data_IF_533168704743
#
_entry.id   IF_533168704743
#
_cell.length_a   1.000
_cell.length_b   1.000
_cell.length_c   1.000
_cell.angle_alpha   90.00
_cell.angle_beta   90.00
_cell.angle_gamma   90.00
#
_symmetry.space_group_name_H-M   'P 1'
#
loop_
_entity.id
_entity.type
_entity.pdbx_description
1 polymer ?
#
# COMPACT_ATOMS: atom_id res chain seq x y z
N UNK A 1 24.75 -4.49 -4.09
CA UNK A 1 23.98 -3.34 -5.32
C UNK A 1 23.47 -4.86 -6.22
N UNK A 2 24.43 -5.90 -7.16
CA UNK A 2 23.78 -6.51 -7.89
C UNK A 2 23.68 -7.96 -7.14
N UNK A 3 24.14 -8.25 -6.14
CA UNK A 3 24.05 -9.36 -5.27
C UNK A 3 21.96 -8.99 -4.84
N UNK A 4 21.57 -7.96 -4.33
CA UNK A 4 20.51 -7.39 -4.42
C UNK A 4 19.46 -8.11 -4.95
N UNK A 5 19.38 -7.01 -6.42
CA UNK A 5 18.50 -7.19 -7.55
C UNK A 5 19.15 -9.00 -7.65
N UNK A 6 19.30 -9.53 -7.82
CA UNK A 6 19.42 -10.98 -8.03
C UNK A 6 18.88 -12.23 -7.31
N UNK A 7 18.43 -11.30 -5.64
CA UNK A 7 18.26 -12.00 -4.68
C UNK A 7 16.65 -11.65 -4.13
N UNK A 8 16.42 -10.06 -4.87
CA UNK A 8 15.04 -10.03 -3.71
C UNK A 8 13.63 -10.93 -4.03
N UNK A 9 12.92 -11.33 -5.36
CA UNK A 9 12.62 -12.34 -5.84
C UNK A 9 13.00 -13.50 -5.50
N UNK A 10 13.89 -14.02 -4.77
CA UNK A 10 14.56 -15.41 -4.38
C UNK A 10 14.02 -16.43 -3.09
N UNK A 11 13.10 -17.35 -3.27
CA UNK A 11 13.07 -18.04 -1.70
C UNK A 11 13.91 -18.42 -0.97
N UNK A 12 15.02 -17.68 -0.99
CA UNK A 12 16.39 -17.91 0.16
C UNK A 12 16.71 -16.09 0.47
N UNK A 13 15.81 -14.67 0.10
CA UNK A 13 16.09 -13.70 0.40
C UNK A 13 16.56 -13.32 1.51
N UNK A 14 16.86 -14.36 2.49
CA UNK A 14 17.22 -14.09 3.88
C UNK A 14 18.84 -13.33 3.83
N UNK A 15 19.41 -14.72 2.79
CA UNK A 15 21.05 -14.33 2.54
C UNK A 15 21.71 -12.96 1.91
N UNK A 16 20.83 -12.27 1.20
CA UNK A 16 21.10 -10.97 0.95
C UNK A 16 21.02 -9.97 2.18
N UNK A 17 20.50 -10.70 3.63
CA UNK A 17 20.35 -9.48 4.64
C UNK A 17 21.68 -9.12 4.85
N UNK A 18 22.80 -9.77 5.19
CA UNK A 18 24.05 -9.06 4.74
C UNK A 18 24.79 -8.13 4.42
N UNK A 19 24.24 -8.25 2.83
CA UNK A 19 24.65 -7.40 1.86
C UNK A 19 23.65 -6.28 2.00
N UNK A 20 22.69 -5.95 2.27
CA UNK A 20 21.72 -5.06 2.42
C UNK A 20 22.24 -4.28 3.81
N UNK A 21 22.38 -5.01 5.05
CA UNK A 21 22.56 -4.08 6.02
C UNK A 21 23.98 -3.20 5.97
N UNK A 22 24.98 -3.83 4.85
CA UNK A 22 26.09 -3.38 4.40
C UNK A 22 26.06 -2.50 3.68
N UNK A 23 24.96 -1.98 2.47
CA UNK A 23 24.66 -0.87 1.13
C UNK A 23 24.29 -0.24 1.91
N UNK A 24 23.32 0.14 3.13
CA UNK A 24 22.27 1.10 3.67
C UNK A 24 23.23 2.13 3.99
N UNK A 25 24.79 1.23 4.04
CA UNK A 25 25.68 2.75 4.92
C UNK A 25 27.17 3.07 4.06
N UNK A 26 27.19 2.42 3.02
CA UNK A 26 28.13 2.27 2.19
C UNK A 26 28.50 3.92 1.24
N UNK A 27 27.47 4.23 0.72
CA UNK A 27 27.74 5.34 -0.02
C UNK A 27 26.17 6.38 0.55
N UNK A 28 26.09 6.96 1.34
CA UNK A 28 24.89 7.36 1.56
C UNK A 28 24.25 8.59 0.95
N UNK A 29 25.18 9.42 -0.19
CA UNK A 29 25.13 10.10 -1.08
C UNK A 29 24.58 9.83 -2.42
N UNK A 30 24.28 8.30 -2.44
CA UNK A 30 23.46 7.73 -3.66
C UNK A 30 22.12 7.34 -3.26
N UNK A 31 21.30 8.06 -3.24
CA UNK A 31 19.78 7.79 -3.09
C UNK A 31 19.23 6.32 -3.32
N UNK A 32 19.37 6.30 -4.91
CA UNK A 32 19.67 4.71 -5.19
C UNK A 32 19.92 3.30 -4.11
N UNK A 33 21.15 3.32 -4.07
CA UNK A 33 21.98 3.05 -3.17
C UNK A 33 21.35 2.53 -2.05
N UNK A 34 21.08 3.88 -0.96
CA UNK A 34 20.40 3.68 0.19
C UNK A 34 18.95 3.10 0.34
N UNK A 35 18.50 2.84 -0.90
CA UNK A 35 16.87 2.81 -1.17
C UNK A 35 17.44 1.20 -1.74
N UNK A 36 17.95 0.63 -2.16
CA UNK A 36 17.86 -0.76 -2.39
C UNK A 36 17.82 -2.02 -1.22
N UNK A 37 18.46 -1.67 -0.57
CA UNK A 37 17.87 -2.78 1.03
C UNK A 37 16.53 -2.88 1.22
N UNK A 38 15.44 -1.84 1.32
CA UNK A 38 14.71 -2.13 1.09
C UNK A 38 13.53 -2.76 0.09
N UNK A 39 14.75 -3.50 -0.74
CA UNK A 39 13.93 -4.73 -1.16
C UNK A 39 13.50 -5.97 -1.16
N UNK A 40 14.81 -6.11 -0.20
CA UNK A 40 14.97 -7.17 0.76
C UNK A 40 14.23 -7.01 2.12
N UNK A 41 14.19 -6.04 2.40
CA UNK A 41 13.46 -6.00 3.91
C UNK A 41 11.80 -6.18 3.58
N UNK A 42 11.41 -5.81 2.59
CA UNK A 42 9.85 -6.15 2.39
C UNK A 42 9.62 -7.22 2.08
N UNK A 43 10.72 -8.13 1.55
CA UNK A 43 10.40 -9.89 1.76
C UNK A 43 10.74 -10.43 2.72
N UNK A 44 11.32 -10.12 3.54
CA UNK A 44 11.57 -10.49 4.47
C UNK A 44 10.79 -10.22 5.93
N UNK A 45 10.08 -8.85 6.01
CA UNK A 45 9.17 -8.56 6.72
C UNK A 45 9.93 -7.78 7.65
N UNK A 46 11.04 -7.42 7.18
CA UNK A 46 11.49 -6.26 8.20
C UNK A 46 11.10 -4.63 7.63
N UNK A 47 9.95 -4.75 7.67
CA UNK A 47 9.23 -3.12 7.03
C UNK A 47 9.77 -2.11 8.04
N UNK A 48 10.37 -2.22 9.30
CA UNK A 48 10.95 -0.61 9.81
C UNK A 48 11.98 -0.26 9.27
N UNK A 49 13.03 -1.52 8.63
CA UNK A 49 14.38 -1.07 8.48
C UNK A 49 14.24 -0.69 6.51
N UNK A 50 13.22 -0.79 6.38
CA UNK A 50 12.33 -0.73 4.92
C UNK A 50 12.13 0.68 5.03
N UNK A 51 11.54 1.18 5.61
CA UNK A 51 10.91 2.34 6.47
C UNK A 51 12.48 3.05 6.41
N UNK A 52 13.09 2.90 7.12
CA UNK A 52 14.67 3.91 7.52
C UNK A 52 15.47 3.83 6.70
N UNK A 53 15.12 3.06 5.69
CA UNK A 53 16.17 3.04 3.96
C UNK A 53 15.34 3.67 3.49
N UNK A 54 14.32 4.18 2.76
CA UNK A 54 13.31 5.05 2.18
C UNK A 54 13.35 6.19 2.79
N UNK A 55 13.74 6.46 4.06
CA UNK A 55 13.56 7.94 4.85
C UNK A 55 14.70 8.61 4.22
N UNK A 56 15.84 7.72 4.52
CA UNK A 56 17.19 7.79 4.39
C UNK A 56 17.78 8.71 2.75
N UNK A 57 16.89 7.85 1.72
CA UNK A 57 17.36 7.67 0.33
C UNK A 57 16.45 8.92 -0.15
N UNK A 58 15.30 9.15 0.30
CA UNK A 58 14.28 10.40 -0.35
C UNK A 58 14.97 11.66 0.34
N UNK A 59 15.86 11.82 1.77
CA UNK A 59 16.30 12.94 2.00
C UNK A 59 17.96 13.02 0.76
N UNK A 60 18.47 11.81 0.72
CA UNK A 60 19.89 12.02 -0.65
C UNK A 60 19.25 12.04 -2.07
N UNK A 61 18.20 11.87 -2.47
CA UNK A 61 17.70 12.16 -3.75
C UNK A 61 17.28 13.35 -3.73
N UNK A 62 16.58 14.16 -2.81
CA UNK A 62 16.21 15.51 -2.75
C UNK A 62 17.06 16.16 -2.75
N UNK A 63 18.60 16.26 -2.31
CA UNK A 63 19.54 16.87 -2.18
C UNK A 63 20.45 16.84 -3.51
N UNK A 64 20.46 15.69 -4.20
CA UNK A 64 21.02 15.56 -5.79
C UNK A 64 20.26 16.14 -6.72
N UNK A 65 19.18 15.57 -6.66
CA UNK A 65 17.98 16.60 -7.66
C UNK A 65 18.02 18.33 -7.67
N UNK A 66 18.05 18.82 -6.00
CA UNK A 66 18.12 20.25 -6.20
C UNK A 66 19.81 20.27 -6.58
N UNK A 67 20.66 20.04 -5.99
CA UNK A 67 21.96 20.50 -6.57
C UNK A 67 22.32 20.71 -7.99
N UNK A 68 21.58 18.96 -8.78
CA UNK A 68 21.98 18.83 -10.12
C UNK A 68 21.27 19.25 -10.93
N UNK A 69 19.88 19.54 -10.67
CA UNK A 69 18.58 20.46 -11.30
C UNK A 69 17.89 19.20 -12.69
N UNK A 70 18.11 17.44 -11.90
CA UNK A 70 18.00 16.22 -13.12
C UNK A 70 16.62 16.73 -13.33
N UNK A 71 16.11 16.44 -14.83
CA UNK A 71 15.12 16.17 -15.00
C UNK A 71 14.80 15.01 -15.35
N UNK A 72 13.21 14.41 -16.06
CA UNK A 72 13.29 12.89 -16.65
C UNK A 72 13.22 12.45 -15.78
N UNK A 73 13.54 10.53 -16.38
CA UNK A 73 13.43 9.69 -15.63
C UNK A 73 13.71 9.49 -14.60
N UNK A 74 14.80 9.14 -13.96
CA UNK A 74 15.32 9.50 -12.05
C UNK A 74 14.05 10.55 -11.24
N UNK A 75 14.42 11.92 -11.31
CA UNK A 75 12.86 12.44 -10.65
C UNK A 75 11.62 12.11 -10.75
N UNK A 76 11.61 11.52 -11.62
CA UNK A 76 10.21 11.18 -12.07
C UNK A 76 9.17 9.84 -11.81
N UNK A 77 10.67 8.89 -12.19
CA UNK A 77 10.22 7.69 -11.72
C UNK A 77 11.08 6.76 -10.62
N UNK A 78 12.11 6.79 -10.70
CA UNK A 78 12.86 6.92 -9.26
C UNK A 78 12.92 7.04 -7.93
N UNK A 79 12.91 8.56 -7.77
CA UNK A 79 12.99 9.27 -6.65
C UNK A 79 11.29 9.14 -5.98
N UNK A 80 10.31 9.37 -6.81
CA UNK A 80 8.87 8.97 -6.19
C UNK A 80 8.86 7.40 -5.99
N UNK A 81 9.97 6.60 -6.53
CA UNK A 81 9.61 4.79 -6.11
C UNK A 81 10.32 4.44 -4.72
N UNK A 82 11.03 5.90 -4.06
CA UNK A 82 11.37 5.70 -2.70
C UNK A 82 10.59 5.83 -1.58
N UNK A 83 9.29 7.06 -1.84
CA UNK A 83 8.16 7.26 -1.26
C UNK A 83 7.02 5.98 -1.51
N UNK A 84 6.98 5.56 -2.97
CA UNK A 84 5.77 4.48 -3.09
C UNK A 84 6.24 3.30 -1.89
N UNK A 85 8.02 2.80 -1.94
CA UNK A 85 8.27 1.68 -1.02
C UNK A 85 8.32 2.30 0.44
N UNK A 86 8.26 3.60 0.84
CA UNK A 86 8.37 4.02 2.15
C UNK A 86 6.93 3.67 2.63
N UNK A 87 5.75 4.27 1.33
CA UNK A 87 4.22 3.94 1.81
C UNK A 87 4.12 2.47 2.15
N UNK A 88 4.65 1.82 1.40
CA UNK A 88 4.13 0.31 1.72
C UNK A 88 4.41 -0.45 2.95
N UNK A 89 5.99 0.04 2.96
CA UNK A 89 7.10 -0.72 4.10
C UNK A 89 6.12 -0.03 5.53
N UNK A 90 5.84 1.07 5.57
CA UNK A 90 5.23 2.17 6.92
C UNK A 90 3.99 1.60 7.30
N UNK A 91 3.18 1.34 6.07
CA UNK A 91 1.79 0.49 6.16
C UNK A 91 1.93 -0.76 6.72
N UNK A 92 2.84 -1.54 6.15
CA UNK A 92 3.00 -2.85 6.66
C UNK A 92 3.01 -3.15 8.30
N UNK A 93 4.03 -2.09 8.81
CA UNK A 93 4.40 -1.95 9.91
C UNK A 93 3.64 -1.45 10.92
N UNK A 94 1.88 -0.89 10.52
CA UNK A 94 1.32 0.37 10.85
C UNK A 94 1.67 1.49 11.35
N UNK A 95 2.04 2.56 10.83
CA UNK A 95 2.81 3.75 10.43
C UNK A 95 2.08 4.27 9.78
N UNK A 96 0.91 4.49 10.00
CA UNK A 96 -0.79 5.27 8.91
C UNK A 96 -0.44 6.21 8.87
N UNK A 97 0.25 7.14 9.59
CA UNK A 97 0.02 8.67 9.48
C UNK A 97 1.35 9.01 8.42
N UNK A 98 2.69 7.84 8.90
CA UNK A 98 3.94 7.91 7.33
C UNK A 98 3.36 7.22 6.28
N UNK A 99 2.72 6.55 6.27
CA UNK A 99 2.56 5.55 5.23
C UNK A 99 1.63 6.77 4.12
N UNK A 100 0.81 7.42 5.01
CA UNK A 100 -0.41 8.17 4.39
C UNK A 100 0.69 9.77 3.45
N UNK A 101 1.51 10.08 4.27
CA UNK A 101 2.19 11.29 4.11
C UNK A 101 3.45 10.66 2.99
N UNK A 102 3.53 9.61 3.15
CA UNK A 102 4.59 9.41 1.86
C UNK A 102 4.06 8.54 0.59
N UNK A 103 2.77 8.44 0.78
CA UNK A 103 1.54 8.37 -0.35
C UNK A 103 1.66 9.19 -1.05
N UNK A 104 1.13 10.53 -0.58
CA UNK A 104 1.02 11.82 -1.37
C UNK A 104 2.15 12.12 -1.75
N UNK A 105 3.18 12.27 -0.99
CA UNK A 105 4.99 12.71 -1.88
C UNK A 105 4.72 11.43 -2.42
N UNK A 106 4.55 10.24 -2.98
CA UNK A 106 4.78 9.60 -4.07
C UNK A 106 4.10 10.14 -5.63
N UNK A 107 3.12 10.76 -5.04
CA UNK A 107 2.16 11.41 -6.17
C UNK A 107 2.20 12.70 -6.46
N UNK A 108 2.80 13.77 -5.39
CA UNK A 108 3.03 15.30 -5.78
C UNK A 108 4.35 15.45 -6.22
N UNK A 109 5.26 14.63 -6.51
CA UNK A 109 6.37 14.60 -6.97
C UNK A 109 6.35 14.72 -8.67
N UNK A 110 4.85 14.02 -9.36
CA UNK A 110 5.30 13.59 -10.80
C UNK A 110 4.41 15.12 -11.20
N UNK A 111 5.28 14.95 -12.15
CA UNK A 111 4.81 16.51 -13.21
C UNK A 111 3.60 15.53 -14.12
N UNK A 112 2.74 16.84 -14.52
CA UNK A 112 1.39 16.61 -14.90
C UNK A 112 1.67 16.05 -16.50
N UNK A 113 2.99 16.39 -16.90
CA UNK A 113 3.60 16.36 -18.49
C UNK A 113 3.77 14.55 -18.53
N UNK A 114 4.26 14.15 -17.40
CA UNK A 114 4.55 12.63 -17.93
C UNK A 114 3.40 11.83 -16.73
N UNK A 115 2.33 12.34 -16.61
CA UNK A 115 1.18 11.49 -17.07
C UNK A 115 0.41 11.21 -18.23
N UNK A 116 1.22 11.55 -18.81
CA UNK A 116 1.02 11.18 -20.59
C UNK A 116 2.04 11.31 -21.71
N UNK A 117 2.78 11.30 -21.11
CA UNK A 117 4.32 10.78 -21.43
C UNK A 117 4.60 9.17 -21.98
N UNK A 118 4.79 8.79 -22.81
CA UNK A 118 4.78 7.52 -23.59
C UNK A 118 6.49 7.00 -23.00
N UNK A 119 6.09 6.03 -22.36
CA UNK A 119 6.99 5.21 -21.47
C UNK A 119 7.17 5.99 -19.80
N UNK A 120 6.35 6.48 -19.82
CA UNK A 120 5.97 6.84 -18.29
C UNK A 120 4.41 7.01 -17.47
N UNK A 121 4.05 5.76 -18.09
CA UNK A 121 2.67 5.35 -18.22
C UNK A 121 2.57 4.94 -16.06
N UNK A 122 3.34 3.95 -15.62
CA UNK A 122 3.63 3.62 -14.23
C UNK A 122 3.26 4.85 -13.14
N UNK A 123 3.72 6.38 -13.82
CA UNK A 123 3.47 7.45 -13.11
C UNK A 123 1.59 7.51 -12.60
N UNK A 124 0.87 7.12 -14.00
CA UNK A 124 -0.66 7.35 -13.07
C UNK A 124 -0.61 6.03 -11.82
N UNK A 125 0.23 5.17 -12.21
CA UNK A 125 -0.03 3.95 -10.36
C UNK A 125 0.18 5.09 -9.59
N UNK A 126 1.22 5.72 -9.68
CA UNK A 126 1.83 6.40 -8.51
C UNK A 126 0.81 7.43 -7.97
N UNK A 127 0.22 8.20 -8.77
CA UNK A 127 -1.00 9.06 -8.73
C UNK A 127 -1.96 8.58 -7.46
N UNK A 128 -2.29 7.15 -8.08
CA UNK A 128 -3.35 6.04 -7.40
C UNK A 128 -2.87 6.00 -5.85
N UNK A 129 -1.78 6.09 -5.33
CA UNK A 129 -1.04 5.25 -4.56
C UNK A 129 -2.07 5.59 -3.01
N UNK A 130 -1.84 7.47 -2.75
CA UNK A 130 -3.10 8.07 -1.90
C UNK A 130 -4.60 7.82 -1.83
N UNK A 131 -5.14 6.72 -2.85
CA UNK A 131 -6.51 6.53 -2.61
C UNK A 131 -6.27 4.94 -1.89
N UNK A 132 -5.22 4.24 -2.35
CA UNK A 132 -5.53 2.97 -1.72
C UNK A 132 -5.05 3.12 -0.30
N UNK A 133 -3.97 4.27 0.35
CA UNK A 133 -3.36 4.34 1.69
C UNK A 133 -4.66 4.55 2.32
N UNK A 134 -5.10 5.66 1.82
CA UNK A 134 -6.60 5.88 2.84
C UNK A 134 -7.57 4.94 2.87
N UNK A 135 -7.56 4.09 1.86
CA UNK A 135 -8.67 2.79 2.67
C UNK A 135 -8.87 2.09 2.84
N UNK A 136 -7.07 1.34 3.19
CA UNK A 136 -6.49 0.58 4.00
C UNK A 136 -6.52 1.08 5.80
N UNK A 137 -6.07 2.42 5.55
CA UNK A 137 -6.21 2.90 6.80
C UNK A 137 -7.69 3.69 7.13
N UNK A 138 -8.66 3.18 6.62
CA UNK A 138 -10.00 4.04 7.13
C UNK A 138 -10.34 5.50 7.15
N UNK A 139 -9.58 5.68 6.11
CA UNK A 139 -9.58 7.73 6.41
C UNK A 139 -10.61 8.24 5.51
N UNK A 140 -12.06 7.97 5.33
CA UNK A 140 -13.06 7.90 4.71
C UNK A 140 -13.49 9.24 4.65
N UNK A 141 -13.12 10.23 5.52
CA UNK A 141 -13.47 11.74 5.00
C UNK A 141 -12.78 12.08 4.27
N UNK A 142 -11.04 11.90 3.72
CA UNK A 142 -10.10 12.26 3.21
C UNK A 142 -10.13 12.01 2.14
N UNK A 143 -11.29 10.61 1.75
CA UNK A 143 -11.09 10.12 0.33
C UNK A 143 -12.56 11.58 -0.18
N UNK A 144 -12.99 11.94 0.63
CA UNK A 144 -14.49 12.53 -0.11
C UNK A 144 -13.56 14.31 0.00
N UNK A 145 -12.46 14.14 0.25
CA UNK A 145 -11.94 15.68 -0.13
C UNK A 145 -10.77 15.99 -1.04
N UNK A 146 -10.60 14.53 -1.83
CA UNK A 146 -9.34 14.84 -2.78
C UNK A 146 -10.16 15.64 -4.22
N UNK A 147 -9.67 16.10 -4.54
CA UNK A 147 -10.34 16.26 -5.83
C UNK A 147 -10.29 14.89 -7.26
N UNK A 148 -11.17 15.20 -7.95
CA UNK A 148 -10.71 14.05 -9.17
C UNK A 148 -9.83 14.16 -10.03
N UNK A 149 -9.10 12.99 -10.06
CA UNK A 149 -8.02 12.95 -11.35
C UNK A 149 -8.31 14.40 -13.07
N UNK A 150 -7.45 14.25 -13.19
CA UNK A 150 -8.38 14.92 -14.60
C UNK A 150 -8.95 13.94 -15.82
N UNK A 151 -9.50 14.14 -16.49
CA UNK A 151 -10.86 13.60 -17.01
C UNK A 151 -10.25 12.33 -18.02
N UNK A 152 -9.04 13.13 -18.73
CA UNK A 152 -8.49 12.03 -19.85
C UNK A 152 -7.89 10.45 -18.93
N UNK A 153 -7.32 10.73 -17.44
CA UNK A 153 -6.88 9.87 -16.50
C UNK A 153 -7.95 8.52 -16.54
N UNK A 154 -8.29 7.45 -17.15
CA UNK A 154 -9.07 6.80 -17.00
C UNK A 154 -9.00 5.82 -15.89
N UNK A 155 -7.67 5.29 -15.93
CA UNK A 155 -7.18 4.67 -14.52
C UNK A 155 -7.03 5.16 -13.38
N UNK A 156 -6.24 6.39 -13.31
CA UNK A 156 -6.56 6.94 -11.85
C UNK A 156 -7.72 7.39 -11.33
N UNK A 157 -8.76 7.22 -12.10
CA UNK A 157 -10.34 8.00 -11.93
C UNK A 157 -11.05 6.86 -11.59
N UNK A 158 -10.37 5.60 -12.21
CA UNK A 158 -11.26 4.44 -11.63
C UNK A 158 -11.05 3.63 -10.38
N UNK A 159 -9.30 4.25 -9.81
CA UNK A 159 -9.00 3.78 -8.29
C UNK A 159 -9.94 5.02 -7.85
N UNK A 160 -9.61 6.05 -7.72
CA UNK A 160 -10.49 6.90 -7.23
C UNK A 160 -12.17 6.66 -6.98
N UNK A 161 -12.19 6.29 -7.60
CA UNK A 161 -14.25 5.67 -8.09
C UNK A 161 -13.98 4.75 -6.87
N UNK A 162 -13.57 3.76 -6.92
CA UNK A 162 -13.20 2.78 -5.99
C UNK A 162 -12.75 3.03 -4.54
N UNK A 163 -12.24 3.85 -4.57
CA UNK A 163 -11.42 4.62 -3.11
C UNK A 163 -13.16 5.63 -2.28
N UNK A 164 -13.65 6.31 -3.00
CA UNK A 164 -15.21 6.51 -2.54
C UNK A 164 -16.21 5.61 -2.57
N UNK A 165 -15.98 4.49 -3.42
CA UNK A 165 -17.20 3.60 -3.17
C UNK A 165 -16.80 3.05 -1.78
N UNK A 166 -15.76 2.64 -1.35
CA UNK A 166 -15.30 2.03 -0.17
C UNK A 166 -15.51 3.36 0.90
N UNK A 167 -15.48 4.64 0.70
CA UNK A 167 -15.55 5.63 1.79
C UNK A 167 -17.42 5.60 2.07
N UNK A 168 -18.25 5.72 0.70
CA UNK A 168 -19.62 5.75 1.02
C UNK A 168 -19.71 4.76 1.55
N UNK A 169 -19.63 3.20 1.65
CA UNK A 169 -19.90 2.16 1.88
C UNK A 169 -20.26 2.01 3.43
N UNK A 170 -18.53 2.68 3.63
CA UNK A 170 -18.38 2.36 5.56
C UNK A 170 -18.75 3.91 6.37
N UNK A 171 -19.52 4.64 5.44
CA UNK A 171 -19.90 5.81 6.21
C UNK A 171 -21.88 5.57 5.73
N UNK A 172 -22.37 4.27 5.41
CA UNK A 172 -23.41 3.90 5.75
C UNK A 172 -24.47 4.45 4.14
N UNK A 173 -23.98 4.57 3.40
CA UNK A 173 -24.30 5.34 1.95
C UNK A 173 -24.05 4.40 1.39
N UNK A 174 -24.93 3.38 1.08
CA UNK A 174 -24.55 2.10 0.01
C UNK A 174 -25.29 2.06 -1.32
N UNK A 175 -26.41 3.52 -1.72
CA UNK A 175 -26.32 3.41 -2.60
C UNK A 175 -25.57 4.42 -3.22
N UNK A 176 -24.75 5.23 -2.92
CA UNK A 176 -23.63 6.02 -3.71
C UNK A 176 -22.27 4.60 -3.93
N UNK A 177 -22.50 4.12 -2.90
CA UNK A 177 -21.30 2.91 -2.87
C UNK A 177 -21.28 2.29 -4.54
N UNK A 178 -22.89 2.15 -4.63
CA UNK A 178 -23.19 0.98 -6.28
C UNK A 178 -22.87 1.98 -7.05
N UNK A 179 -23.22 3.26 -6.98
CA UNK A 179 -23.00 4.54 -7.98
C UNK A 179 -21.39 4.37 -8.89
N UNK A 180 -20.84 4.33 -7.60
CA UNK A 180 -19.30 4.75 -7.60
C UNK A 180 -18.61 2.98 -8.29
N UNK A 181 -19.56 1.97 -8.10
CA UNK A 181 -18.82 1.02 -8.58
C UNK A 181 -19.43 0.85 -10.09
N UNK A 182 -20.70 1.03 -10.18
CA UNK A 182 -20.91 0.99 -11.56
C UNK A 182 -20.00 2.04 -12.74
N UNK A 183 -19.48 3.19 -11.94
CA UNK A 183 -18.36 3.84 -13.06
C UNK A 183 -17.04 2.85 -12.53
N UNK A 184 -16.70 2.14 -12.02
CA UNK A 184 -15.18 1.80 -11.96
C UNK A 184 -15.87 0.37 -13.03
N UNK A 185 -16.62 0.24 -13.48
CA UNK A 185 -16.95 -1.24 -14.07
C UNK A 185 -16.99 -0.63 -15.48
N UNK A 186 -17.25 0.80 -15.73
CA UNK A 186 -17.61 1.35 -16.77
C UNK A 186 -16.15 1.63 -17.53
N UNK A 187 -15.15 2.16 -16.25
CA UNK A 187 -13.47 2.82 -16.61
C UNK A 187 -13.55 1.15 -16.76
N UNK A 188 -13.12 0.20 -16.45
CA UNK A 188 -12.35 -0.94 -16.90
C UNK A 188 -12.24 -1.37 -18.10
N UNK A 189 -13.65 -1.02 -18.69
CA UNK A 189 -13.88 -1.35 -20.26
C UNK A 189 -13.12 -0.38 -20.94
N UNK A 190 -12.28 0.86 -20.67
CA UNK A 190 -11.55 1.78 -21.43
C UNK A 190 -10.54 1.22 -21.87
N UNK A 191 -10.11 1.33 -22.99
CA UNK A 191 -8.57 1.23 -23.77
C UNK A 191 -7.27 1.40 -22.66
N UNK A 192 -7.91 2.60 -22.23
CA UNK A 192 -7.12 3.64 -21.56
C UNK A 192 -6.53 2.38 -20.38
N UNK A 193 -7.55 2.11 -19.80
CA UNK A 193 -7.49 0.84 -18.67
C UNK A 193 -6.25 -0.51 -19.05
N UNK A 194 -7.17 -1.09 -20.23
CA UNK A 194 -6.90 -2.12 -20.66
C UNK A 194 -5.60 -2.50 -21.31
N UNK A 195 -4.94 -1.41 -21.83
CA UNK A 195 -3.44 -1.37 -22.37
C UNK A 195 -2.47 -0.21 -21.79
N UNK A 196 -2.86 -0.31 -20.59
CA UNK A 196 -1.77 0.51 -19.61
C UNK A 196 -1.05 -0.60 -18.65
N UNK A 197 0.39 -0.42 -18.84
CA UNK A 197 0.92 -1.31 -18.26
C UNK A 197 1.85 -0.40 -16.89
N UNK A 198 1.83 -1.27 -16.01
CA UNK A 198 2.53 -0.69 -14.60
C UNK A 198 3.89 -1.23 -14.72
N UNK A 199 5.07 -0.74 -14.76
CA UNK A 199 6.06 -0.45 -15.37
C UNK A 199 6.80 -1.52 -16.18
N UNK A 200 5.87 -2.03 -17.15
CA UNK A 200 5.99 -3.08 -18.47
C UNK A 200 5.49 -3.94 -17.74
N UNK A 201 5.12 -4.37 -16.52
CA UNK A 201 5.29 -5.68 -15.59
C UNK A 201 3.52 -6.38 -15.34
N UNK A 202 3.11 -5.37 -14.85
CA UNK A 202 1.06 -5.74 -14.92
C UNK A 202 0.20 -4.98 -15.24
N UNK A 203 -1.01 -5.48 -15.83
CA UNK A 203 -2.02 -4.63 -16.31
C UNK A 203 -2.81 -4.10 -15.68
N UNK A 204 -2.61 -2.52 -15.52
CA UNK A 204 -3.63 -1.62 -14.92
C UNK A 204 -5.23 -2.46 -14.81
N UNK A 205 -5.40 -3.08 -15.61
CA UNK A 205 -6.73 -3.70 -15.90
C UNK A 205 -6.94 -4.74 -14.73
N UNK A 206 -6.06 -5.33 -14.62
CA UNK A 206 -6.17 -6.43 -13.29
C UNK A 206 -6.15 -5.71 -12.33
N UNK A 207 -5.86 -4.71 -11.88
CA UNK A 207 -5.71 -4.02 -10.67
C UNK A 207 -7.45 -2.96 -10.23
N UNK A 208 -7.70 -2.94 -11.48
CA UNK A 208 -9.25 -2.21 -11.68
C UNK A 208 -10.20 -3.70 -11.37
N UNK A 209 -9.94 -4.72 -11.96
CA UNK A 209 -10.52 -5.90 -11.66
C UNK A 209 -10.60 -6.23 -10.06
N UNK A 210 -9.58 -6.33 -9.43
CA UNK A 210 -9.46 -6.56 -7.85
C UNK A 210 -10.35 -5.60 -7.30
N UNK A 211 -10.16 -4.86 -7.59
CA UNK A 211 -11.06 -2.97 -7.02
C UNK A 211 -12.27 -2.85 -7.24
N UNK A 212 -12.96 -3.78 -8.13
CA UNK A 212 -14.25 -4.19 -8.72
C UNK A 212 -14.65 -5.35 -7.55
N UNK A 213 -14.01 -6.34 -7.51
CA UNK A 213 -14.22 -7.38 -7.06
C UNK A 213 -14.55 -7.49 -5.02
N UNK A 214 -13.13 -6.20 -5.17
CA UNK A 214 -13.34 -5.98 -3.53
C UNK A 214 -14.42 -4.92 -3.11
N UNK A 215 -14.64 -4.48 -3.93
CA UNK A 215 -15.86 -3.39 -3.90
C UNK A 215 -17.62 -4.46 -3.78
N UNK A 216 -17.33 -4.85 -4.68
CA UNK A 216 -18.30 -5.77 -4.59
C UNK A 216 -18.78 -6.60 -3.32
N UNK A 217 -17.76 -7.44 -3.28
CA UNK A 217 -17.62 -8.34 -1.86
C UNK A 217 -17.93 -7.33 -0.58
N UNK A 218 -17.67 -6.10 -0.59
CA UNK A 218 -17.74 -5.22 0.81
C UNK A 218 -19.53 -5.19 1.21
N UNK A 219 -19.48 -4.24 -0.65
CA UNK A 219 -21.16 -4.17 -0.56
C UNK A 219 -22.16 -5.50 -0.20
N UNK A 220 -21.86 -6.62 -0.71
CA UNK A 220 -22.58 -7.79 -0.30
C UNK A 220 -22.37 -8.03 0.89
N UNK A 221 -21.27 -8.08 1.98
CA UNK A 221 -21.03 -8.33 3.26
C UNK A 221 -21.93 -6.81 3.86
N UNK A 222 -22.05 -5.74 3.35
CA UNK A 222 -22.83 -4.57 4.00
C UNK A 222 -24.69 -4.80 3.84
N UNK A 223 -24.82 -5.87 3.43
CA UNK A 223 -26.33 -6.53 2.83
C UNK A 223 -26.44 -7.41 3.37
N UNK A 224 -25.56 -8.10 4.34
CA UNK A 224 -25.63 -9.66 5.40
C UNK A 224 -25.51 -10.58 4.21
N UNK A 225 -25.14 -10.06 2.76
CA UNK A 225 -25.38 -11.49 1.73
C UNK A 225 -23.46 -12.30 2.20
N UNK A 226 -23.32 -13.06 2.61
CA UNK A 226 -21.85 -13.15 3.65
C UNK A 226 -21.03 -14.03 2.46
N UNK A 227 -21.84 -14.94 2.24
CA UNK A 227 -21.57 -16.42 1.22
C UNK A 227 -21.00 -15.70 -0.30
N UNK A 228 -22.11 -14.50 -1.02
CA UNK A 228 -21.74 -13.70 -1.96
C UNK A 228 -20.29 -13.07 -1.98
N UNK A 229 -20.46 -12.29 -0.33
CA UNK A 229 -19.03 -11.65 -0.16
C UNK A 229 -17.43 -12.16 -0.48
N UNK A 230 -17.85 -13.52 0.41
CA UNK A 230 -16.67 -14.28 0.51
C UNK A 230 -16.13 -14.63 -1.44
N UNK A 231 -17.19 -15.39 -2.21
CA UNK A 231 -16.88 -15.58 -3.39
C UNK A 231 -16.34 -14.46 -3.92
N UNK A 232 -16.84 -13.51 -4.12
CA UNK A 232 -15.96 -12.00 -4.57
C UNK A 232 -14.64 -11.77 -3.99
N UNK A 233 -14.32 -11.89 -2.87
CA UNK A 233 -12.88 -11.89 -2.39
C UNK A 233 -12.14 -12.96 -3.00
N UNK A 234 -12.65 -14.65 -2.75
CA UNK A 234 -12.01 -14.98 -3.33
C UNK A 234 -11.51 -14.85 -5.06
N UNK A 235 -12.43 -14.78 -5.71
CA UNK A 235 -12.35 -14.40 -7.18
C UNK A 235 -10.88 -13.11 -7.21
N UNK A 236 -11.28 -12.14 -6.56
CA UNK A 236 -9.75 -11.13 -6.12
C UNK A 236 -8.49 -11.50 -6.12
N UNK A 237 -8.66 -12.45 -5.09
CA UNK A 237 -7.52 -13.09 -4.65
C UNK A 237 -6.77 -13.93 -5.98
N UNK A 238 -7.67 -14.49 -6.80
CA UNK A 238 -7.62 -15.64 -7.76
C UNK A 238 -6.75 -14.26 -8.73
N UNK A 239 -6.99 -13.33 -8.73
CA UNK A 239 -6.42 -12.36 -9.75
C UNK A 239 -5.44 -11.66 -9.15
N UNK A 240 -5.39 -11.56 -7.71
CA UNK A 240 -3.79 -10.88 -6.70
C UNK A 240 -2.65 -12.08 -6.82
N UNK A 241 -3.14 -13.34 -7.27
CA UNK A 241 -2.11 -14.23 -6.70
C UNK A 241 -1.29 -14.40 -8.30
N UNK A 242 -1.96 -14.06 -9.60
CA UNK A 242 -1.52 -14.03 -10.96
C UNK A 242 -0.59 -12.85 -11.20
N UNK A 243 -0.60 -11.74 -10.43
CA UNK A 243 0.03 -10.44 -10.96
C UNK A 243 0.99 -10.74 -10.75
N UNK A 244 2.43 -10.44 -11.81
CA UNK A 244 3.87 -10.99 -12.18
C UNK A 244 4.43 -10.31 -10.36
N UNK A 245 5.25 -10.36 -10.20
CA UNK A 245 6.38 -10.49 -8.81
C UNK A 245 6.77 -8.80 -9.47
N UNK A 246 6.02 -7.79 -8.49
CA UNK A 246 6.47 -6.13 -8.30
C UNK A 246 6.51 -5.47 -7.10
N UNK A 247 7.45 -4.47 -7.08
CA UNK A 247 7.84 -4.16 -5.69
C UNK A 247 8.08 -2.41 -5.12
N UNK A 248 6.78 -2.06 -4.63
CA UNK A 248 5.77 -2.74 -4.48
C UNK A 248 4.97 -3.48 -4.67
N UNK A 249 4.01 -4.94 -4.70
CA UNK A 249 3.29 -5.54 -5.50
C UNK A 249 2.25 -4.15 -5.95
N UNK A 250 1.87 -4.40 -7.06
CA UNK A 250 0.94 -3.27 -7.75
C UNK A 250 -0.40 -2.86 -7.00
N UNK A 251 -0.79 -4.06 -6.51
CA UNK A 251 -2.23 -4.57 -5.33
C UNK A 251 -1.30 -4.41 -4.21
N UNK A 252 -0.78 -3.35 -3.48
CA UNK A 252 0.03 -3.42 -2.52
C UNK A 252 -0.77 -3.93 -1.15
N UNK A 253 -2.19 -4.17 -0.67
CA UNK A 253 -2.64 -4.37 0.17
C UNK A 253 -3.41 -5.58 -0.17
N UNK A 254 -2.93 -7.00 0.74
CA UNK A 254 -3.11 -7.92 0.83
C UNK A 254 -4.79 -8.38 0.77
N UNK A 255 -5.76 -8.83 -0.20
CA UNK A 255 -6.94 -9.73 -0.37
C UNK A 255 -7.83 -9.98 0.96
N UNK A 256 -6.57 -10.69 0.85
CA UNK A 256 -7.06 -11.95 2.11
C UNK A 256 -7.15 -11.03 3.45
N UNK A 257 -6.99 -10.02 3.94
CA UNK A 257 -7.36 -9.32 5.04
C UNK A 257 -8.68 -9.51 4.78
N UNK A 258 -9.61 -9.01 3.65
CA UNK A 258 -10.66 -8.93 4.01
C UNK A 258 -11.57 -10.56 3.81
N UNK A 259 -11.15 -11.23 3.13
CA UNK A 259 -11.76 -12.24 3.27
C UNK A 259 -11.21 -13.16 4.69
N UNK A 260 -10.26 -12.89 5.52
CA UNK A 260 -10.39 -13.37 6.68
C UNK A 260 -11.11 -12.59 7.77
N UNK A 261 -10.94 -11.48 7.72
CA UNK A 261 -12.10 -10.47 8.35
C UNK A 261 -13.72 -11.46 8.28
N UNK A 262 -13.98 -11.64 7.56
CA UNK A 262 -15.30 -11.86 6.96
C UNK A 262 -15.85 -13.25 7.77
N UNK A 263 -14.25 -13.81 7.45
CA UNK A 263 -14.27 -15.25 8.36
C UNK A 263 -14.62 -15.37 9.61
N UNK A 264 -13.70 -14.11 10.18
CA UNK A 264 -13.82 -14.02 11.77
C UNK A 264 -15.25 -13.41 12.19
N UNK A 265 -15.38 -12.69 11.26
CA UNK A 265 -16.79 -12.02 11.34
C UNK A 265 -18.28 -13.33 11.89
N UNK A 266 -18.16 -14.43 11.28
CA UNK A 266 -19.04 -15.37 10.99
C UNK A 266 -18.46 -16.73 11.82
N UNK A 267 -17.38 -16.60 12.57
CA UNK A 267 -16.87 -18.00 13.54
C UNK A 267 -16.12 -18.94 12.72
N UNK A 268 -16.15 -18.62 11.57
CA UNK A 268 -15.39 -19.79 10.55
C UNK A 268 -13.87 -19.08 10.74
N UNK A 269 -13.52 -19.69 12.57
CA UNK A 269 -11.94 -19.50 12.90
C UNK A 269 -10.96 -20.33 11.72
N UNK A 270 -11.53 -21.83 11.83
CA UNK A 270 -10.40 -22.60 10.91
C UNK A 270 -9.83 -22.26 9.77
N UNK A 271 -11.11 -21.68 9.11
CA UNK A 271 -11.11 -20.45 7.49
C UNK A 271 -10.61 -19.75 7.60
N UNK A 272 -10.39 -18.76 8.18
CA UNK A 272 -10.05 -17.73 8.57
C UNK A 272 -8.27 -17.68 9.30
N UNK A 273 -7.65 -18.62 10.06
CA UNK A 273 -6.81 -19.22 10.42
C UNK A 273 -6.12 -19.62 8.83
N UNK A 274 -6.34 -20.25 7.90
CA UNK A 274 -5.53 -20.46 6.43
C UNK A 274 -5.70 -19.51 6.10
N UNK A 275 -6.21 -18.26 5.85
CA UNK A 275 -6.23 -17.25 4.85
C UNK A 275 -4.66 -16.52 5.67
N UNK A 276 -5.19 -16.17 7.13
CA UNK A 276 -3.83 -15.46 7.34
C UNK A 276 -2.34 -16.36 7.11
N UNK A 277 -2.36 -17.75 7.34
CA UNK A 277 -1.49 -18.52 7.42
C UNK A 277 -0.76 -18.04 5.82
N UNK A 278 -1.77 -18.43 4.75
CA UNK A 278 -1.01 -18.04 3.44
C UNK A 278 -0.92 -16.68 2.97
N UNK A 279 -1.39 -15.72 4.09
CA UNK A 279 -0.83 -14.31 3.68
C UNK A 279 0.45 -13.66 4.03
N UNK A 280 0.96 -14.42 5.16
CA UNK A 280 2.36 -14.78 5.86
C UNK A 280 3.19 -15.33 4.95
N UNK A 281 2.76 -16.13 3.98
CA UNK A 281 3.93 -16.50 3.11
C UNK A 281 4.38 -15.57 1.88
N UNK A 282 3.65 -14.88 1.46
CA UNK A 282 3.52 -13.65 0.55
C UNK A 282 3.95 -12.43 1.31
N UNK A 283 3.64 -12.04 2.42
CA UNK A 283 3.74 -11.08 3.32
C UNK A 283 4.42 -11.08 4.48
N UNK A 284 5.33 -11.49 5.06
CA UNK A 284 6.21 -12.42 5.67
C UNK A 284 6.16 -11.14 7.33
N UNK A 285 6.04 -11.43 7.87
CA UNK A 285 5.52 -10.93 9.85
C UNK A 285 4.56 -9.69 9.15
N UNK A 286 3.71 -9.80 8.50
CA UNK A 286 2.72 -8.82 8.45
C UNK A 286 1.60 -8.73 9.63
N UNK A 287 1.67 -7.56 9.79
CA UNK A 287 1.24 -7.60 11.43
C UNK A 287 -0.17 -7.23 11.27
N UNK A 288 -1.20 -6.95 9.86
CA UNK A 288 -2.28 -7.24 10.07
C UNK A 288 -2.64 -8.66 9.65
N UNK A 289 -2.17 -9.07 9.06
CA UNK A 289 -2.34 -10.50 9.04
C UNK A 289 -2.07 -11.48 10.41
N UNK A 290 -1.04 -11.18 10.72
CA UNK A 290 -0.63 -11.84 12.38
C UNK A 290 -1.88 -11.67 13.25
N UNK A 291 -2.31 -10.29 13.21
CA UNK A 291 -3.53 -9.77 14.56
C UNK A 291 -4.61 -10.41 14.16
N UNK A 292 -4.89 -10.91 12.44
CA UNK A 292 -6.10 -11.84 12.68
C UNK A 292 -5.75 -13.83 12.35
N UNK A 293 -4.42 -13.61 12.71
CA UNK A 293 -4.33 -15.03 12.64
C UNK A 293 -4.48 -14.95 14.41
N UNK A 294 -3.77 -14.50 15.24
CA UNK A 294 -3.95 -14.75 16.39
C UNK A 294 -5.33 -14.27 16.86
N UNK A 295 -6.22 -13.95 16.44
CA UNK A 295 -7.40 -13.63 16.97
C UNK A 295 -8.38 -15.29 16.45
N UNK A 296 -7.54 -15.71 15.24
CA UNK A 296 -8.51 -16.87 14.90
C UNK A 296 -8.04 -18.03 15.46
N UNK A 297 -6.94 -18.37 16.05
CA UNK A 297 -6.46 -19.36 17.10
C UNK A 297 -7.11 -19.10 18.28
N UNK A 298 -7.13 -18.20 18.53
CA UNK A 298 -8.18 -17.79 19.90
C UNK A 298 -9.50 -18.17 19.93
N UNK A 299 -10.12 -17.82 18.93
CA UNK A 299 -11.31 -18.32 18.59
C UNK A 299 -11.89 -20.14 18.43
N UNK A 300 -10.85 -20.76 18.14
CA UNK A 300 -10.34 -22.11 18.17
C UNK A 300 -9.92 -22.57 19.47
N UNK A 301 -10.25 -21.86 20.41
CA UNK A 301 -9.14 -22.33 21.66
C UNK A 301 -7.70 -22.96 21.29
N UNK A 302 -7.08 -22.69 20.70
CA UNK A 302 -5.89 -22.90 20.29
C UNK A 302 -4.57 -22.44 21.37
N UNK A 303 -5.12 -21.43 22.49
CA UNK A 303 -4.05 -21.13 23.60
C UNK A 303 -2.56 -20.63 23.47
N UNK A 304 -1.53 -21.77 23.76
CA UNK A 304 -0.53 -21.94 23.31
C UNK A 304 -0.30 -21.11 21.75
N UNK A 305 -0.31 -21.50 20.84
CA UNK A 305 -0.16 -21.13 19.80
C UNK A 305 -0.24 -19.40 19.38
N UNK A 306 -2.03 -19.02 19.75
CA UNK A 306 -2.41 -17.77 19.90
C UNK A 306 -1.36 -17.38 20.39
N UNK A 307 -0.73 -17.61 21.32
CA UNK A 307 0.32 -16.65 22.68
C UNK A 307 1.67 -16.16 22.00
N UNK A 308 1.55 -17.59 20.98
CA UNK A 308 3.37 -17.66 20.12
C UNK A 308 3.01 -16.19 18.96
N UNK A 309 1.66 -16.53 18.61
CA UNK A 309 1.85 -15.62 17.14
C UNK A 309 1.46 -14.05 17.83
N UNK A 310 1.04 -14.03 19.11
CA UNK A 310 0.51 -12.29 19.77
C UNK A 310 1.79 -12.01 20.28
N UNK A 311 3.08 -13.13 20.19
CA UNK A 311 4.15 -12.08 20.73
C UNK A 311 4.68 -11.72 19.34
N UNK A 312 4.69 -12.26 18.06
CA UNK A 312 4.87 -11.71 16.46
C UNK A 312 4.23 -10.43 16.12
N UNK A 313 2.68 -10.91 16.40
CA UNK A 313 2.09 -9.31 15.99
C UNK A 313 2.50 -8.00 17.09
N UNK A 314 2.61 -8.06 18.35
CA UNK A 314 3.22 -7.29 19.12
C UNK A 314 4.83 -6.65 18.66
N UNK A 315 5.16 -7.51 18.43
CA UNK A 315 6.72 -7.26 17.41
C UNK A 315 6.54 -6.35 16.30
N UNK A 316 6.05 -6.95 15.01
CA UNK A 316 5.63 -6.61 13.80
C UNK A 316 4.61 -5.05 13.68
N UNK A 317 3.62 -4.80 14.88
CA UNK A 317 2.94 -3.85 15.05
C UNK A 317 3.20 -2.67 16.88
N UNK A 318 4.72 -2.87 17.21
CA UNK A 318 5.48 -2.07 17.81
C UNK A 318 5.16 -0.22 17.47
N UNK A 319 5.60 -0.14 16.56
CA UNK A 319 5.23 1.18 15.81
C UNK A 319 3.99 1.72 15.44
N UNK A 320 3.11 1.27 15.53
CA UNK A 320 1.69 1.51 14.62
C UNK A 320 1.11 2.34 15.51
N UNK A 321 0.22 3.40 14.79
CA UNK A 321 -0.75 4.50 15.47
C UNK A 321 -1.96 4.30 15.08
N UNK A 322 -2.06 3.12 14.44
CA UNK A 322 -3.57 2.15 14.64
C UNK A 322 -3.99 0.71 15.11
N UNK A 323 -5.16 0.73 15.80
CA UNK A 323 -5.37 -0.39 16.16
C UNK A 323 -6.07 -1.20 15.24
N UNK A 324 -6.05 -2.24 15.74
CA UNK A 324 -6.89 -3.44 14.62
C UNK A 324 -7.54 -4.16 15.06
N UNK A 325 -8.95 -4.20 14.53
CA UNK A 325 -9.45 -5.28 14.75
C UNK A 325 -9.57 -6.78 13.98
N UNK A 326 -9.35 -7.91 14.27
CA UNK A 326 -8.90 -8.98 13.07
C UNK A 326 -7.67 -8.35 12.53
N UNK A 327 -8.10 -8.38 11.27
CA UNK A 327 -6.73 -8.07 10.07
C UNK A 327 -7.35 -6.73 9.34
N UNK A 328 -8.23 -5.62 10.02
CA UNK A 328 -8.64 -4.18 9.51
C UNK A 328 -8.24 -3.38 10.63
N UNK A 329 -8.12 -2.24 10.24
CA UNK A 329 -8.53 -0.67 11.35
C UNK A 329 -9.82 -1.62 11.86
N UNK A 330 -9.66 -0.98 13.52
CA UNK A 330 -10.83 -1.16 14.34
C UNK A 330 -11.21 0.44 14.17
N UNK A 331 -12.98 -0.24 13.80
CA UNK A 331 -13.59 0.99 13.66
C UNK A 331 -14.02 1.97 14.71
N UNK A 332 -13.95 0.82 16.17
CA UNK A 332 -14.35 1.84 17.45
C UNK A 332 -13.17 2.21 18.23
N UNK A 333 -12.27 2.36 17.73
CA UNK A 333 -11.27 3.14 17.91
C UNK A 333 -10.28 3.63 17.07
N UNK A 334 -10.98 3.92 15.52
CA UNK A 334 -10.18 4.25 14.40
C UNK A 334 -9.54 5.60 15.00
N UNK A 335 -8.53 6.23 14.36
CA UNK A 335 -7.66 7.67 14.74
C UNK A 335 -7.95 8.19 13.05
N UNK A 336 -8.29 9.28 13.54
CA UNK A 336 -7.78 10.65 12.12
C UNK A 336 -6.52 11.13 12.17
N UNK A 337 -5.66 9.98 11.29
CA UNK A 337 -4.07 9.68 11.24
C UNK A 337 -4.30 11.33 10.41
N UNK A 338 -3.70 12.37 11.30
CA UNK A 338 -2.79 13.59 10.77
C UNK A 338 -1.38 13.42 10.65
N UNK A 339 -1.04 14.28 9.35
CA UNK A 339 0.04 14.42 9.14
C UNK A 339 0.43 15.13 10.24
N UNK A 340 1.80 14.46 11.25
CA UNK A 340 2.40 15.31 12.10
C UNK A 340 3.83 15.39 11.65
N UNK A 341 4.11 16.73 11.11
CA UNK A 341 5.63 17.07 11.46
C UNK A 341 5.76 17.61 12.70
N UNK A 342 6.97 16.88 12.85
CA UNK A 342 7.21 17.40 14.71
C UNK A 342 8.67 17.80 14.01
N UNK A 343 8.64 18.36 14.91
CA UNK A 343 10.17 19.37 15.81
C UNK A 343 11.06 18.55 15.70
N UNK A 344 11.34 17.29 15.24
CA UNK A 344 12.59 16.82 15.47
C UNK A 344 12.64 15.78 14.35
N UNK A 345 11.61 16.42 13.38
CA UNK A 345 12.02 16.09 11.88
C UNK A 345 13.27 17.03 11.14
N UNK A 346 13.50 18.28 12.23
CA UNK A 346 13.90 19.60 12.00
C UNK A 346 15.63 19.67 11.30
N UNK A 347 16.15 18.27 11.15
CA UNK A 347 17.38 17.70 10.65
C UNK A 347 16.89 17.49 8.81
N UNK A 348 15.87 16.79 9.00
CA UNK A 348 15.25 16.53 7.67
C UNK A 348 14.06 17.46 7.16
N UNK A 349 13.55 18.28 7.46
CA UNK A 349 12.64 19.53 7.23
C UNK A 349 13.06 20.79 6.58
N UNK A 350 14.51 21.15 6.43
CA UNK A 350 15.01 21.66 5.15
C UNK A 350 14.48 21.63 4.12
N UNK A 351 13.14 21.75 4.01
CA UNK A 351 12.53 22.45 2.99
C UNK A 351 10.86 22.41 2.56
N UNK A 352 10.39 22.22 3.93
CA UNK A 352 8.60 22.80 4.05
C UNK A 352 7.95 23.87 3.85
N UNK A 353 9.22 25.39 4.40
CA UNK A 353 8.23 26.71 3.96
C UNK A 353 9.09 27.55 3.10
N UNK A 354 9.86 27.17 2.28
CA UNK A 354 10.55 28.42 1.37
C UNK A 354 9.61 28.14 0.01
N UNK A 355 8.72 27.14 -0.44
CA UNK A 355 7.84 26.73 -1.55
C UNK A 355 6.68 27.80 -1.66
N UNK A 356 6.00 28.77 -0.67
CA UNK A 356 4.77 29.62 -0.65
C UNK A 356 4.91 30.91 -0.66
N UNK A 357 6.48 31.31 -0.98
CA UNK A 357 6.09 32.94 -1.03
C UNK A 357 7.65 33.03 -1.92
N UNK A 358 7.07 33.90 -2.91
CA UNK A 358 8.01 34.49 -4.25
C UNK A 358 7.92 33.91 -5.37
N UNK A 359 7.01 34.59 -6.48
CA UNK A 359 7.64 35.17 -7.62
C UNK A 359 5.97 35.73 -7.56
N UNK A 360 6.34 37.37 -7.58
CA UNK A 360 5.40 38.41 -8.51
C UNK A 360 6.37 38.02 -9.85
#
# INVERSE_FOLDING_TARGET
>A
HLDLQATEAAPDVEKALASADRLKTLVPGAGHLVHMPSHIYINTGDYHEGSLANEQAVIADSIYIAECKVEGVYPQLYYPHNYHFLTATAALEGRGARAIEAAFKTAEIIGQNYLREPGFETTQHYITIPYNTLVKFAQWEKIFALPSPDEDLDYPKAVWHYAKGMAYLNTGKTEEAEKELAIVIELSETDAVKNLMIWEINSSADIVNIAIEVLNGELEKSKGNLAEAITHFQNAIGIEDQLNYNEPADWFFSVRHFLGDTYMQVEEYEKAEAVYREDLTYWVKNGFALSGLYHSLEGQGKTEEANQVKSQFEEAWKYADSDLKYSRINEDSRKDLKLTVTEDDGNDLIYLAAAFCGLN
#
